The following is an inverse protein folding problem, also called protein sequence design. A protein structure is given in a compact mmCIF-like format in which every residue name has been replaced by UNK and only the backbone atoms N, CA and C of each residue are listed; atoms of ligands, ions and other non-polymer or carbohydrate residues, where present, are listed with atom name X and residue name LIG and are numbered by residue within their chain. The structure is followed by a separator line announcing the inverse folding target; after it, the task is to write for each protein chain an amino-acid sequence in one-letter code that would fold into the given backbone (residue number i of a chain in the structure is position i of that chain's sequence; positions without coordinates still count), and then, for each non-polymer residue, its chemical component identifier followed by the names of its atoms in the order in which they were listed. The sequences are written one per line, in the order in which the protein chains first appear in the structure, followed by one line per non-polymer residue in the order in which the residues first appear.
data_IF_569433970766
#
_entry.id   IF_569433970766
#
_cell.length_a   1.000
_cell.length_b   1.000
_cell.length_c   1.000
_cell.angle_alpha   90.00
_cell.angle_beta   90.00
_cell.angle_gamma   90.00
#
_symmetry.space_group_name_H-M   'P 1'
#
loop_
_entity.id
_entity.type
_entity.pdbx_description
1 polymer ?
#
# COMPACT_ATOMS: atom_id res chain seq x y z
N UNK A 1 18.52 -4.14 -0.24
CA UNK A 1 19.01 -3.66 1.12
C UNK A 1 19.86 -4.98 1.70
N UNK A 2 19.43 -6.25 1.63
CA UNK A 2 19.95 -7.18 2.65
C UNK A 2 21.08 -7.69 2.12
N UNK A 3 21.17 -8.08 0.31
CA UNK A 3 22.19 -8.47 -0.20
C UNK A 3 23.33 -7.49 0.41
N UNK A 4 23.27 -6.20 -0.44
CA UNK A 4 24.13 -4.97 0.08
C UNK A 4 24.70 -5.18 1.34
N UNK A 5 24.17 -5.20 2.26
CA UNK A 5 24.41 -5.76 3.71
C UNK A 5 25.71 -6.80 3.91
N UNK A 6 25.12 -7.90 2.92
CA UNK A 6 26.21 -8.79 3.38
C UNK A 6 27.24 -8.84 2.46
N UNK A 7 27.27 -8.25 1.66
CA UNK A 7 28.52 -7.56 0.85
C UNK A 7 29.47 -6.70 1.04
N UNK A 8 28.53 -5.86 2.35
CA UNK A 8 29.44 -4.81 3.13
C UNK A 8 30.20 -5.80 4.30
N UNK A 9 29.47 -6.98 4.84
CA UNK A 9 29.86 -8.09 6.12
C UNK A 9 31.23 -8.95 5.12
N UNK A 10 31.35 -9.00 3.87
CA UNK A 10 32.05 -9.71 3.18
C UNK A 10 33.52 -9.09 3.06
N UNK A 11 33.82 -7.83 2.56
CA UNK A 11 34.20 -7.21 2.40
C UNK A 11 35.99 -7.11 3.02
N UNK A 12 37.40 -7.20 2.58
CA UNK A 12 38.10 -7.42 3.49
C UNK A 12 39.13 -6.51 3.50
N UNK A 13 38.78 -5.29 2.48
CA UNK A 13 39.75 -4.05 2.57
C UNK A 13 39.37 -2.83 2.81
N UNK A 14 39.91 -1.80 3.46
CA UNK A 14 38.93 -0.70 3.67
C UNK A 14 38.24 0.27 2.67
N UNK A 15 39.07 0.23 1.85
CA UNK A 15 38.73 0.38 0.41
C UNK A 15 37.28 -0.24 -0.23
N UNK A 16 37.07 -1.36 0.04
CA UNK A 16 36.35 -2.21 -0.79
C UNK A 16 34.70 -2.28 0.30
N UNK A 17 35.17 -1.98 1.91
CA UNK A 17 34.39 -1.67 2.82
C UNK A 17 33.44 -0.34 2.40
N UNK A 18 34.28 1.08 2.32
CA UNK A 18 33.65 2.25 2.32
C UNK A 18 32.83 2.55 0.85
N UNK A 19 33.29 1.36 -0.33
CA UNK A 19 32.61 1.79 -1.41
C UNK A 19 31.10 0.77 -1.20
N UNK A 20 31.30 -0.11 -0.45
CA UNK A 20 30.22 -1.18 -0.69
C UNK A 20 29.09 -0.55 0.52
N UNK A 21 29.91 -0.05 1.88
CA UNK A 21 28.94 0.87 2.56
C UNK A 21 28.04 1.93 2.22
N UNK A 22 28.81 2.78 0.92
CA UNK A 22 27.81 3.95 0.40
C UNK A 22 26.66 3.01 -0.34
N UNK A 23 26.89 1.91 -1.21
CA UNK A 23 25.73 1.30 -1.98
C UNK A 23 24.72 0.69 -0.57
N UNK A 24 25.13 -0.10 0.36
CA UNK A 24 24.09 0.01 1.41
C UNK A 24 23.48 1.06 1.57
N UNK A 25 24.01 1.70 1.89
CA UNK A 25 23.27 3.24 2.31
C UNK A 25 22.29 3.83 1.12
N UNK A 26 22.42 3.70 0.25
CA UNK A 26 21.73 4.10 -0.93
C UNK A 26 20.61 2.69 -0.88
N UNK A 27 20.74 1.66 -0.68
CA UNK A 27 19.80 0.63 -0.60
C UNK A 27 18.95 0.44 0.82
N UNK A 28 19.16 1.12 1.18
CA UNK A 28 18.54 1.23 2.64
C UNK A 28 17.28 2.38 2.71
N UNK A 29 17.86 3.70 2.30
CA UNK A 29 17.15 4.61 2.21
C UNK A 29 15.81 4.57 1.02
N UNK A 30 16.28 3.55 -0.08
CA UNK A 30 15.32 3.31 -0.95
C UNK A 30 14.32 2.08 -0.41
N UNK A 31 14.75 1.50 0.11
CA UNK A 31 13.84 0.36 1.37
C UNK A 31 12.92 1.00 2.05
N UNK A 32 13.23 1.59 2.97
CA UNK A 32 12.37 3.10 3.57
C UNK A 32 11.77 3.67 2.91
N UNK A 33 11.97 4.07 1.97
CA UNK A 33 10.92 5.36 1.00
C UNK A 33 9.74 4.12 0.48
N UNK A 34 10.03 2.75 0.18
CA UNK A 34 9.36 1.79 -0.21
C UNK A 34 8.73 1.50 0.67
N UNK A 35 8.56 0.95 2.04
CA UNK A 35 8.25 1.09 3.58
C UNK A 35 7.36 1.74 3.90
N UNK A 36 7.62 3.10 4.11
CA UNK A 36 6.75 4.57 3.91
C UNK A 36 5.41 4.03 3.31
N UNK A 37 5.82 4.08 1.95
CA UNK A 37 4.52 4.18 0.88
C UNK A 37 3.51 2.74 1.35
N UNK A 38 3.98 1.90 1.20
CA UNK A 38 3.08 0.62 1.74
C UNK A 38 2.52 0.39 2.96
N UNK A 39 3.04 1.38 4.32
CA UNK A 39 3.11 1.59 5.59
C UNK A 39 1.59 2.56 5.12
N UNK A 40 1.24 3.62 4.35
CA UNK A 40 0.49 5.00 4.19
C UNK A 40 -0.61 4.05 3.15
N UNK A 41 -0.23 2.99 2.37
CA UNK A 41 -1.74 2.82 2.08
C UNK A 41 -2.28 1.67 2.73
N UNK A 42 -1.49 0.77 3.34
CA UNK A 42 -2.11 -0.13 4.16
C UNK A 42 -2.92 0.20 5.74
N UNK A 43 -2.53 2.17 5.78
CA UNK A 43 -3.37 2.93 6.84
C UNK A 43 -4.55 3.29 6.04
N UNK A 44 -4.34 3.49 4.58
CA UNK A 44 -5.71 4.00 4.25
C UNK A 44 -6.70 2.92 3.43
N UNK A 45 -6.35 1.83 3.88
CA UNK A 45 -6.70 0.73 3.13
C UNK A 45 -8.17 0.62 3.89
N UNK A 46 -8.64 0.63 5.24
CA UNK A 46 -9.46 0.22 5.72
C UNK A 46 -10.65 1.45 5.34
N UNK A 47 -10.17 2.49 5.84
CA UNK A 47 -11.40 4.00 5.33
C UNK A 47 -11.87 3.35 4.11
N UNK A 48 -10.85 3.08 2.50
CA UNK A 48 -10.82 2.92 1.28
C UNK A 48 -12.41 1.54 1.42
N UNK A 49 -12.20 0.62 2.06
CA UNK A 49 -13.04 -0.44 2.27
C UNK A 49 -14.47 -0.12 2.72
N UNK A 50 -14.01 0.85 3.92
CA UNK A 50 -15.66 1.43 4.65
C UNK A 50 -16.26 2.34 3.73
N UNK A 51 -15.45 3.29 2.83
CA UNK A 51 -16.77 3.93 1.66
C UNK A 51 -16.95 3.29 0.86
N UNK A 52 -15.98 2.19 0.28
CA UNK A 52 -16.72 1.08 -1.04
C UNK A 52 -17.92 0.73 -0.18
N UNK A 53 -17.98 -0.44 0.64
CA UNK A 53 -18.94 -0.75 1.45
C UNK A 53 -20.01 0.13 1.66
N UNK A 54 -19.99 1.33 1.80
CA UNK A 54 -21.46 2.32 2.34
C UNK A 54 -22.19 2.73 0.73
N UNK A 55 -21.14 2.17 -0.14
CA UNK A 55 -21.34 3.16 -2.05
C UNK A 55 -22.33 1.78 -2.32
N UNK A 56 -21.35 0.29 -2.02
CA UNK A 56 -22.55 -0.36 -2.52
C UNK A 56 -24.37 -0.77 -1.71
N UNK A 57 -23.61 -0.32 -0.21
CA UNK A 57 -25.17 -0.28 0.31
C UNK A 57 -26.02 0.12 -0.39
N UNK A 58 -25.60 2.00 -0.18
CA UNK A 58 -26.59 2.91 -0.82
C UNK A 58 -27.20 2.76 -2.30
N UNK A 59 -26.73 2.16 -3.30
CA UNK A 59 -26.69 1.66 -4.20
C UNK A 59 -27.71 0.65 -4.57
N UNK A 60 -27.70 -0.47 -3.44
CA UNK A 60 -28.71 -1.22 -3.33
C UNK A 60 -29.86 -0.69 -3.03
N UNK A 61 -29.47 0.21 -1.83
CA UNK A 61 -31.27 1.03 -1.60
C UNK A 61 -31.77 1.55 -2.49
N UNK A 62 -31.29 2.59 -2.81
CA UNK A 62 -31.79 3.57 -4.31
C UNK A 62 -32.20 2.34 -5.12
N UNK A 63 -31.63 1.12 -5.64
CA UNK A 63 -32.40 0.62 -7.04
C UNK A 63 -33.26 0.03 -5.97
N UNK A 64 -33.73 -0.59 -4.52
CA UNK A 64 -34.61 -1.25 -3.99
C UNK A 64 -35.95 -0.08 -3.81
N UNK A 65 -35.51 1.06 -3.64
CA UNK A 65 -36.78 1.86 -3.51
C UNK A 65 -37.24 2.49 -4.70
N UNK A 66 -36.00 2.41 -5.99
CA UNK A 66 -36.66 2.20 -7.39
C UNK A 66 -37.87 1.83 -8.08
N UNK A 67 -37.32 0.12 -7.87
CA UNK A 67 -38.13 -0.85 -7.84
C UNK A 67 -39.57 -0.92 -7.12
N UNK A 68 -39.70 -0.83 -5.62
CA UNK A 68 -40.76 -0.31 -5.04
C UNK A 68 -41.59 0.50 -5.30
N UNK A 69 -41.12 2.21 -5.89
CA UNK A 69 -42.17 3.17 -6.38
C UNK A 69 -42.42 2.69 -7.63
N UNK A 70 -41.81 1.89 -8.92
CA UNK A 70 -42.34 1.24 -9.76
C UNK A 70 -42.82 0.72 -9.51
N UNK A 71 -43.11 -0.43 -8.77
CA UNK A 71 -44.55 -1.32 -8.54
C UNK A 71 -45.82 -0.74 -7.74
N UNK A 72 -45.17 0.61 -7.29
CA UNK A 72 -46.57 1.42 -7.19
C UNK A 72 -46.91 1.94 -7.80
N UNK A 73 -46.68 2.31 -8.80
CA UNK A 73 -47.16 3.27 -10.22
C UNK A 73 -48.25 1.91 -11.32
N UNK A 74 -47.82 0.67 -11.29
CA UNK A 74 -48.41 -0.58 -11.45
C UNK A 74 -49.45 -1.34 -10.95
N UNK A 75 -49.59 -0.43 -9.89
CA UNK A 75 -51.60 -0.79 -8.89
C UNK A 75 -52.06 -0.01 -9.26
#
# INVERSE_FOLDING_TARGET
MDLAKHEVKQAKTTEQIERRAVLYQQQVEVFDEQCNKVIKLLEELPGIKTTHSKDLTELTRCSREYHLAMLSLFK
#
